data_IF_000448471270
#
_entry.id   IF_000448471270
#
_cell.length_a   1.000
_cell.length_b   1.000
_cell.length_c   1.000
_cell.angle_alpha   90.00
_cell.angle_beta   90.00
_cell.angle_gamma   90.00
#
_symmetry.space_group_name_H-M   'P 1'
#
loop_
_entity.id
_entity.type
_entity.pdbx_description
1 polymer ?
#
# COMPACT_ATOMS: atom_id res chain seq x y z
N UNK A 1 23.67 20.59 23.11
CA UNK A 1 23.08 20.94 22.84
C UNK A 1 22.39 20.33 22.23
N UNK A 2 21.12 19.78 22.90
CA UNK A 2 20.18 19.13 22.54
C UNK A 2 19.86 18.49 20.97
N UNK A 3 19.98 17.28 20.86
CA UNK A 3 18.60 16.88 19.73
C UNK A 3 18.56 15.37 20.29
N UNK A 4 17.55 15.07 21.37
CA UNK A 4 16.55 14.37 21.69
C UNK A 4 15.71 14.20 20.46
N UNK A 5 16.49 12.89 19.51
CA UNK A 5 15.57 12.53 18.67
C UNK A 5 14.21 11.65 19.41
N UNK A 6 12.63 11.69 18.99
CA UNK A 6 11.50 11.20 19.34
C UNK A 6 11.86 9.68 19.29
N UNK A 7 11.65 8.95 20.51
CA UNK A 7 11.71 7.56 20.82
C UNK A 7 10.30 6.77 19.86
N UNK A 8 10.57 6.46 18.85
CA UNK A 8 9.53 5.69 17.90
C UNK A 8 9.56 4.52 18.41
N UNK A 9 8.32 5.03 19.41
CA UNK A 9 7.27 3.83 19.90
C UNK A 9 6.63 3.01 18.99
N UNK A 10 7.00 1.46 18.47
CA UNK A 10 6.66 0.76 18.12
C UNK A 10 5.96 1.24 16.74
N UNK A 11 6.76 2.08 15.73
CA UNK A 11 6.03 1.71 14.41
C UNK A 11 6.75 0.59 13.67
N UNK A 12 5.69 -0.39 13.27
CA UNK A 12 5.61 -1.70 12.74
C UNK A 12 6.18 -1.36 11.29
N UNK A 13 7.21 -1.49 10.65
CA UNK A 13 7.72 -0.67 9.24
C UNK A 13 7.83 -2.64 8.12
N UNK A 14 6.57 -2.42 7.49
CA UNK A 14 7.26 -3.74 6.48
C UNK A 14 7.94 -2.84 4.66
N UNK A 15 8.85 -4.18 4.79
CA UNK A 15 9.81 -3.48 3.59
C UNK A 15 9.39 -4.37 2.58
N UNK A 16 9.36 -3.53 0.88
CA UNK A 16 9.05 -4.28 0.27
C UNK A 16 9.88 -3.59 -0.99
N UNK A 17 9.27 -3.09 -2.48
CA UNK A 17 9.90 -3.27 -3.62
C UNK A 17 9.49 -1.76 -4.22
N UNK A 18 9.92 -0.62 -4.28
CA UNK A 18 9.59 0.88 -4.74
C UNK A 18 9.00 0.09 -6.37
N UNK A 19 7.84 0.49 -6.48
CA UNK A 19 6.96 0.01 -7.81
C UNK A 19 6.69 1.43 -8.37
N UNK A 20 6.37 1.93 -7.34
CA UNK A 20 5.90 3.68 -7.92
C UNK A 20 6.03 4.67 -7.45
N UNK A 21 6.58 5.67 -7.46
CA UNK A 21 6.87 6.76 -6.66
C UNK A 21 6.28 7.38 -5.81
N UNK A 22 6.49 8.34 -4.73
CA UNK A 22 5.41 9.02 -4.06
C UNK A 22 5.22 8.65 -2.60
N UNK A 23 4.37 9.10 -1.66
CA UNK A 23 3.77 8.82 -0.41
C UNK A 23 2.59 9.32 -0.12
N UNK A 24 1.54 8.12 0.52
CA UNK A 24 0.47 8.16 0.83
C UNK A 24 -0.10 7.79 2.57
N UNK A 25 -1.04 8.35 2.48
CA UNK A 25 -1.53 7.65 4.10
C UNK A 25 -2.60 7.47 3.58
N UNK A 26 -3.28 6.37 4.22
CA UNK A 26 -4.87 5.76 4.01
C UNK A 26 -5.23 4.76 5.15
N UNK A 27 -6.26 4.43 5.13
CA UNK A 27 -6.62 3.27 5.96
C UNK A 27 -7.12 2.01 5.04
N UNK A 28 -6.22 1.18 5.42
CA UNK A 28 -5.53 -0.45 4.47
C UNK A 28 -7.77 -1.30 4.79
N UNK A 29 -7.68 -1.45 3.44
CA UNK A 29 -8.77 -2.36 2.86
C UNK A 29 -8.00 -3.20 2.28
N UNK A 30 -8.28 -4.81 3.15
CA UNK A 30 -7.63 -6.23 2.32
C UNK A 30 -8.62 -6.52 1.42
N UNK A 31 -7.99 -6.49 -0.34
CA UNK A 31 -9.30 -6.84 -1.46
C UNK A 31 -8.17 -8.23 -1.91
N UNK A 32 -9.38 -9.23 -1.00
CA UNK A 32 -9.54 -10.12 -1.70
C UNK A 32 -10.05 -11.27 -2.87
N UNK A 33 -10.89 -10.48 -2.89
CA UNK A 33 -12.07 -11.39 -4.26
C UNK A 33 -12.52 -9.79 -5.14
N UNK A 34 -13.07 -9.57 -6.26
CA UNK A 34 -13.74 -8.37 -6.80
C UNK A 34 -15.18 -7.91 -6.03
N UNK A 35 -15.51 -8.81 -5.09
CA UNK A 35 -16.70 -8.80 -4.27
C UNK A 35 -16.46 -7.50 -3.20
N UNK A 36 -15.07 -7.36 -2.71
CA UNK A 36 -14.81 -6.43 -1.86
C UNK A 36 -14.00 -5.02 -2.66
N UNK A 37 -14.76 -4.82 -3.78
CA UNK A 37 -14.51 -3.65 -4.48
C UNK A 37 -15.25 -2.64 -3.99
N UNK A 38 -16.55 -2.69 -3.82
CA UNK A 38 -17.36 -1.74 -2.85
C UNK A 38 -16.93 -1.51 -1.92
N UNK A 39 -16.20 -2.23 -0.99
CA UNK A 39 -15.74 -1.26 0.25
C UNK A 39 -14.72 -0.71 0.67
N UNK A 40 -14.00 -0.56 -0.64
CA UNK A 40 -13.33 0.59 -1.01
C UNK A 40 -13.47 1.75 -1.23
N UNK A 41 -12.94 2.55 -0.41
CA UNK A 41 -13.37 4.42 -0.21
C UNK A 41 -12.30 5.08 -0.95
N UNK A 42 -12.75 6.10 -1.54
CA UNK A 42 -11.72 7.37 -1.77
C UNK A 42 -10.87 7.68 -0.63
N UNK A 43 -9.66 7.36 -1.50
CA UNK A 43 -8.47 7.59 -0.47
C UNK A 43 -7.75 6.38 0.58
N UNK A 44 -8.57 5.51 0.39
CA UNK A 44 -8.01 3.87 1.22
C UNK A 44 -6.70 3.63 0.91
N UNK A 45 -5.74 2.79 1.24
CA UNK A 45 -4.76 1.80 0.60
C UNK A 45 -5.26 0.63 0.64
N UNK A 46 -5.22 0.47 -1.04
CA UNK A 46 -5.17 -0.91 -1.37
C UNK A 46 -4.54 -1.95 -0.69
N UNK A 47 -4.34 -3.33 -0.05
CA UNK A 47 -3.75 -4.14 0.05
C UNK A 47 -4.70 -5.50 -0.31
N UNK A 48 -3.69 -6.10 -1.83
CA UNK A 48 -3.95 -7.72 -1.92
C UNK A 48 -2.70 -8.22 -2.13
N UNK A 49 -3.51 -9.64 -2.19
CA UNK A 49 -1.78 -10.88 -2.91
C UNK A 49 -1.35 -10.41 -4.17
N UNK A 50 -2.45 -9.84 -4.89
CA UNK A 50 -1.69 -9.36 -6.63
C UNK A 50 -3.12 -9.08 -7.24
N UNK A 51 -2.70 -8.08 -7.76
CA UNK A 51 -3.68 -7.34 -8.93
C UNK A 51 -3.52 -8.09 -10.21
N UNK A 52 -5.23 -7.98 -10.70
CA UNK A 52 -4.68 -8.15 -11.99
C UNK A 52 -6.30 -6.71 -13.06
N UNK A 53 -6.74 -6.90 -14.24
CA UNK A 53 -7.15 -5.63 -14.77
C UNK A 53 -8.64 -5.82 -14.04
N UNK A 54 -8.88 -6.26 -13.39
CA UNK A 54 -10.31 -6.06 -12.82
C UNK A 54 -10.22 -5.02 -11.87
N UNK A 55 -8.85 -4.71 -11.20
CA UNK A 55 -8.56 -3.75 -10.40
C UNK A 55 -8.54 -2.41 -11.09
N UNK A 56 -8.47 -2.08 -11.78
CA UNK A 56 -8.16 -0.82 -12.46
C UNK A 56 -9.66 0.33 -11.76
N UNK A 57 -10.72 0.22 -11.83
CA UNK A 57 -11.65 0.94 -11.67
C UNK A 57 -11.32 1.24 -9.81
N UNK A 58 -10.53 0.27 -9.16
CA UNK A 58 -10.48 0.28 -7.88
C UNK A 58 -9.43 1.11 -7.60
N UNK A 59 -8.17 1.15 -8.22
CA UNK A 59 -6.84 1.66 -8.35
C UNK A 59 -7.08 3.01 -8.55
N UNK A 60 -7.76 3.46 -9.28
CA UNK A 60 -8.33 4.95 -8.99
C UNK A 60 -9.06 5.88 -8.35
N UNK A 61 -9.65 5.41 -7.04
CA UNK A 61 -9.98 5.44 -5.80
C UNK A 61 -8.91 5.85 -4.97
N UNK A 62 -7.83 4.58 -4.94
CA UNK A 62 -6.90 4.59 -3.51
C UNK A 62 -5.78 5.61 -3.72
N UNK A 63 -5.77 5.92 -2.53
CA UNK A 63 -4.40 6.55 -2.22
C UNK A 63 -2.88 6.09 -2.26
N UNK A 64 -3.12 4.60 -2.29
CA UNK A 64 -1.77 3.86 -2.07
C UNK A 64 -2.26 2.18 -2.11
N UNK A 65 -1.46 1.67 -3.11
CA UNK A 65 -1.47 -0.02 -3.26
C UNK A 65 -0.50 -0.77 -2.70
N UNK A 66 -0.46 -1.49 -2.01
CA UNK A 66 0.42 -2.60 -1.49
C UNK A 66 0.32 -4.06 -1.78
N UNK A 67 1.06 -4.72 -2.57
CA UNK A 67 0.92 -6.29 -2.64
C UNK A 67 1.68 -6.87 -2.20
N UNK A 68 1.25 -8.43 -1.97
CA UNK A 68 2.17 -9.41 -1.57
C UNK A 68 3.15 -10.21 -2.90
N UNK A 69 2.46 -9.99 -3.79
CA UNK A 69 3.35 -10.44 -5.02
C UNK A 69 3.22 -9.92 -6.05
N UNK A 70 4.41 -9.59 -7.17
CA UNK A 70 4.68 -8.70 -8.21
C UNK A 70 6.05 -8.00 -7.94
N UNK A 71 6.42 -7.70 -9.26
CA UNK A 71 7.73 -7.08 -8.94
C UNK A 71 7.57 -5.26 -9.60
N UNK A 72 8.61 -4.48 -9.84
CA UNK A 72 8.10 -3.21 -10.28
C UNK A 72 7.68 -3.51 -12.27
N UNK A 73 7.97 -4.12 -12.39
CA UNK A 73 6.86 -4.67 -13.96
C UNK A 73 5.65 -5.25 -13.83
N UNK A 74 5.16 -5.34 -12.45
CA UNK A 74 4.12 -6.24 -12.56
C UNK A 74 2.40 -5.22 -12.86
N UNK A 75 1.55 -6.02 -12.77
CA UNK A 75 0.32 -5.20 -13.59
C UNK A 75 0.02 -4.36 -12.27
N UNK A 76 -0.05 -4.03 -11.04
CA UNK A 76 0.09 -3.15 -9.80
C UNK A 76 1.25 -2.24 -10.09
N UNK A 77 2.65 -2.51 -10.80
CA UNK A 77 3.09 -1.02 -10.35
C UNK A 77 2.61 -0.45 -11.77
N UNK A 78 2.58 -1.13 -13.22
CA UNK A 78 2.40 -0.12 -14.18
C UNK A 78 1.10 0.99 -14.06
N UNK A 79 0.26 0.23 -13.70
CA UNK A 79 -1.14 0.79 -13.52
C UNK A 79 -1.28 2.19 -12.40
N UNK A 80 -0.36 1.22 -11.12
CA UNK A 80 -0.10 2.78 -10.21
C UNK A 80 0.65 3.64 -10.96
N UNK A 81 2.00 3.46 -11.43
CA UNK A 81 2.58 4.85 -11.82
C UNK A 81 1.78 5.73 -13.29
N UNK A 82 0.78 5.15 -13.74
CA UNK A 82 -0.25 5.67 -14.98
C UNK A 82 -1.07 6.68 -14.40
N UNK A 83 -1.46 5.73 -12.78
CA UNK A 83 -2.50 7.13 -11.76
C UNK A 83 -1.41 7.80 -11.05
N UNK A 84 -0.49 7.51 -11.11
CA UNK A 84 0.39 8.77 -10.39
C UNK A 84 0.68 8.31 -8.46
N UNK A 85 -0.16 6.58 -8.08
CA UNK A 85 -0.47 6.81 -6.77
C UNK A 85 1.36 5.68 -6.54
N UNK A 86 1.33 5.76 -4.86
CA UNK A 86 2.28 5.57 -4.45
C UNK A 86 1.93 3.98 -4.42
N UNK A 87 3.26 2.81 -5.05
CA UNK A 87 3.16 1.46 -4.80
C UNK A 87 4.29 0.71 -4.52
N UNK A 88 3.84 -0.05 -3.91
CA UNK A 88 4.78 -0.81 -2.74
C UNK A 88 4.21 -2.70 -3.03
N UNK A 89 5.64 -3.24 -3.65
CA UNK A 89 5.23 -4.77 -4.27
C UNK A 89 5.78 -5.60 -3.56
N UNK A 90 5.72 -7.18 -3.34
CA UNK A 90 6.24 -8.06 -2.58
C UNK A 90 6.61 -7.98 -1.36
N UNK A 91 5.78 -7.97 -0.86
CA UNK A 91 5.60 -7.62 0.67
C UNK A 91 5.26 -9.01 1.46
N UNK A 92 5.76 -9.79 1.75
CA UNK A 92 5.29 -11.42 2.23
C UNK A 92 4.64 -11.20 3.30
N UNK A 93 3.23 -11.82 2.73
CA UNK A 93 2.01 -11.70 4.08
C UNK A 93 1.54 -10.47 4.39
N UNK A 94 1.61 -9.54 3.82
CA UNK A 94 1.47 -8.10 3.62
C UNK A 94 -0.55 -8.47 4.10
N UNK A 95 -1.54 -9.14 3.27
CA UNK A 95 -2.82 -9.47 3.74
C UNK A 95 -3.21 -9.57 5.20
N UNK A 96 -1.74 -10.67 5.84
CA UNK A 96 -2.07 -10.95 7.38
C UNK A 96 -1.73 -9.76 8.28
N UNK A 97 -0.60 -9.39 7.85
CA UNK A 97 0.10 -8.33 8.38
C UNK A 97 -0.50 -7.00 8.73
N UNK A 98 -1.00 -6.44 8.11
CA UNK A 98 -2.33 -5.36 7.18
C UNK A 98 -3.38 -5.66 7.21
N UNK A 99 -4.34 -5.13 8.23
CA UNK A 99 -5.77 -5.50 8.58
C UNK A 99 -6.86 -4.50 7.93
N UNK A 100 -8.10 -4.85 8.03
CA UNK A 100 -9.46 -3.43 7.43
C UNK A 100 -9.27 -2.61 8.39
N UNK A 101 -9.00 -1.06 8.03
CA UNK A 101 -9.13 0.36 8.85
C UNK A 101 -8.08 0.54 9.97
N UNK A 102 -6.66 -0.10 9.44
CA UNK A 102 -5.57 0.00 10.17
C UNK A 102 -4.87 1.35 9.18
N UNK A 103 -4.13 1.99 9.61
CA UNK A 103 -3.92 3.63 9.26
C UNK A 103 -2.25 3.13 9.10
N UNK A 104 -2.48 3.42 7.75
CA UNK A 104 -0.75 3.51 7.05
C UNK A 104 -0.42 4.00 6.29
N UNK A 105 1.14 4.32 6.31
CA UNK A 105 1.66 5.40 4.90
C UNK A 105 2.66 4.41 4.73
N UNK A 106 2.14 4.69 3.19
CA UNK A 106 2.99 3.66 1.77
C UNK A 106 4.21 4.74 1.46
N UNK A 107 5.18 4.47 1.33
CA UNK A 107 6.12 5.16 1.09
C UNK A 107 6.87 4.30 -0.29
N UNK A 108 6.42 4.66 -1.53
CA UNK A 108 6.73 4.19 -2.86
C UNK A 108 7.70 4.41 -3.28
N UNK A 109 8.50 5.51 -2.69
CA UNK A 109 9.96 5.90 -3.30
C UNK A 109 11.26 4.96 -2.29
N UNK A 110 11.16 4.26 -1.26
CA UNK A 110 11.78 3.43 -0.55
C UNK A 110 11.21 2.17 -0.13
N UNK A 111 10.13 2.11 -0.99
CA UNK A 111 9.60 0.88 -0.92
C UNK A 111 9.14 0.31 0.67
N UNK A 112 8.54 0.96 1.38
CA UNK A 112 7.73 1.12 2.66
C UNK A 112 6.99 1.46 3.05
N UNK A 113 6.36 0.41 3.80
CA UNK A 113 4.80 0.83 4.60
C UNK A 113 4.91 1.02 6.07
N UNK A 114 4.83 1.90 6.74
CA UNK A 114 4.45 2.04 8.12
C UNK A 114 3.14 1.92 8.77
N UNK A 115 2.79 1.64 9.69
CA UNK A 115 1.74 1.04 10.23
C UNK A 115 1.82 2.34 11.59
N UNK A 116 0.68 3.10 11.58
CA UNK A 116 0.49 4.52 12.27
C UNK A 116 -0.62 4.24 13.38
N UNK A 117 -1.58 3.27 13.05
CA UNK A 117 -2.31 2.83 14.17
C UNK A 117 -3.08 1.11 14.30
#
# INVERSE_FOLDING_TARGET
MSMGGPRLRGVRELKGIAASQGVATGKVKVVVSPADFSRVEEGDVLVAKATDPSYVLVLGKVSAVVTEYGGVCSHAAIVSRELGIPCVVGIEGATKLLKDGMLVEVDGNEGRVRILD
#
